data_IF_452417097477
#
_entry.id   IF_452417097477
#
_cell.length_a   1.000
_cell.length_b   1.000
_cell.length_c   1.000
_cell.angle_alpha   90.00
_cell.angle_beta   90.00
_cell.angle_gamma   90.00
#
_symmetry.space_group_name_H-M   'P 1'
#
loop_
_entity.id
_entity.type
_entity.pdbx_description
1 polymer ?
#
# COMPACT_ATOMS: atom_id res chain seq x y z
N UNK A 1 20.59 27.11 -43.22
CA UNK A 1 20.92 26.56 -41.74
C UNK A 1 20.04 26.07 -41.61
N UNK A 2 19.59 24.36 -41.48
CA UNK A 2 18.67 23.54 -40.36
C UNK A 2 19.02 23.73 -38.94
N UNK A 3 18.09 23.88 -38.16
CA UNK A 3 18.42 23.55 -36.89
C UNK A 3 18.52 22.01 -37.07
N UNK A 4 20.04 22.09 -36.02
CA UNK A 4 19.84 20.77 -35.59
C UNK A 4 19.15 20.66 -34.03
N UNK A 5 17.71 19.22 -34.28
CA UNK A 5 17.23 18.62 -33.45
C UNK A 5 17.83 18.32 -32.76
N UNK A 6 18.65 18.76 -31.76
CA UNK A 6 18.96 18.33 -30.25
C UNK A 6 18.16 17.65 -29.67
N UNK A 7 18.08 16.19 -29.79
CA UNK A 7 17.08 15.43 -29.33
C UNK A 7 17.40 15.22 -27.63
N UNK A 8 16.47 15.60 -27.17
CA UNK A 8 16.14 15.51 -25.70
C UNK A 8 16.77 14.18 -25.28
N UNK A 9 17.99 14.44 -24.24
CA UNK A 9 18.13 12.82 -24.19
C UNK A 9 17.39 12.74 -23.04
N UNK A 10 16.43 11.23 -23.32
CA UNK A 10 15.88 11.37 -21.99
C UNK A 10 16.21 11.05 -20.76
N UNK A 11 16.61 11.87 -19.91
CA UNK A 11 17.26 11.68 -18.39
C UNK A 11 16.33 10.78 -17.54
N UNK A 12 16.98 9.85 -16.93
CA UNK A 12 15.93 8.71 -15.76
C UNK A 12 17.09 9.02 -14.79
N UNK A 13 16.36 9.13 -13.69
CA UNK A 13 16.70 9.15 -12.21
C UNK A 13 16.84 7.44 -11.81
N UNK A 14 17.93 6.69 -11.42
CA UNK A 14 17.41 5.85 -10.32
C UNK A 14 17.56 6.38 -8.92
N UNK A 15 17.13 5.82 -8.18
CA UNK A 15 16.96 6.34 -6.76
C UNK A 15 16.70 5.29 -6.20
N UNK A 16 18.00 5.25 -5.16
CA UNK A 16 18.86 4.05 -4.29
C UNK A 16 18.45 4.46 -2.61
N UNK A 17 17.54 4.09 -1.91
CA UNK A 17 17.49 4.20 -0.74
C UNK A 17 18.15 3.26 0.03
N UNK A 18 19.17 3.71 0.91
CA UNK A 18 20.08 2.38 1.85
C UNK A 18 20.05 3.25 3.14
N UNK A 19 19.80 2.01 4.22
CA UNK A 19 20.41 2.19 5.29
C UNK A 19 21.36 1.26 5.49
N UNK A 20 22.63 0.99 6.62
CA UNK A 20 23.27 -0.02 6.63
C UNK A 20 23.95 -0.52 5.59
N UNK A 21 24.13 0.10 4.69
CA UNK A 21 24.77 -0.86 3.24
C UNK A 21 25.61 -1.59 3.49
N UNK A 22 25.58 -2.74 2.61
CA UNK A 22 27.42 -3.40 2.42
C UNK A 22 27.65 -2.65 0.92
N UNK A 23 28.52 -3.80 0.39
CA UNK A 23 29.56 -3.73 -0.54
C UNK A 23 28.13 -3.73 -1.83
N UNK A 24 27.39 -4.51 -1.67
CA UNK A 24 26.36 -4.81 -3.09
C UNK A 24 25.43 -3.76 -3.68
N UNK A 25 25.60 -2.22 -2.40
CA UNK A 25 25.04 -1.22 -3.07
C UNK A 25 26.06 -0.52 -4.42
N UNK A 26 27.42 -0.54 -4.39
CA UNK A 26 28.37 -0.47 -4.94
C UNK A 26 28.47 -1.14 -5.93
N UNK A 27 27.88 -2.26 -6.10
CA UNK A 27 27.98 -3.11 -7.39
C UNK A 27 26.88 -3.09 -8.27
N UNK A 28 25.67 -2.32 -7.19
CA UNK A 28 24.45 -1.81 -8.00
C UNK A 28 24.95 -0.73 -8.72
N UNK A 29 25.55 0.18 -8.65
CA UNK A 29 25.97 1.39 -8.62
C UNK A 29 26.77 1.23 -9.74
N UNK A 30 27.73 0.47 -9.70
CA UNK A 30 28.65 0.34 -11.22
C UNK A 30 27.73 -0.48 -12.09
N UNK A 31 27.16 -1.51 -11.93
CA UNK A 31 26.19 -1.87 -13.45
C UNK A 31 25.47 -0.74 -13.46
N UNK A 32 24.80 0.43 -12.82
CA UNK A 32 23.93 1.05 -13.63
C UNK A 32 24.65 1.77 -14.51
N UNK A 33 25.70 2.22 -13.43
CA UNK A 33 26.78 3.68 -14.35
C UNK A 33 27.10 2.98 -15.37
N UNK A 34 27.70 1.36 -15.51
CA UNK A 34 28.52 0.88 -16.41
C UNK A 34 27.47 0.67 -18.37
N UNK A 35 26.15 0.38 -17.52
CA UNK A 35 25.51 0.20 -18.74
C UNK A 35 24.46 0.72 -18.80
N UNK A 36 23.76 1.90 -18.50
CA UNK A 36 22.91 3.34 -18.79
C UNK A 36 23.20 4.63 -18.51
N UNK A 37 22.60 5.50 -19.16
CA UNK A 37 23.36 7.04 -18.52
C UNK A 37 22.22 7.50 -17.99
N UNK A 38 21.98 6.43 -17.20
CA UNK A 38 20.94 7.10 -16.06
C UNK A 38 21.80 7.74 -14.39
N UNK A 39 20.84 8.96 -14.29
CA UNK A 39 21.92 9.79 -12.81
C UNK A 39 21.62 8.97 -11.82
N UNK A 40 22.65 8.73 -10.84
CA UNK A 40 21.82 8.19 -9.83
C UNK A 40 22.29 8.85 -8.36
N UNK A 41 20.65 8.61 -7.77
CA UNK A 41 20.89 8.97 -6.48
C UNK A 41 20.73 8.21 -4.87
N UNK A 42 21.67 8.47 -4.26
CA UNK A 42 21.84 7.56 -3.24
C UNK A 42 21.42 8.40 -2.11
N UNK A 43 20.35 7.58 -1.48
CA UNK A 43 19.91 8.03 -0.06
C UNK A 43 20.79 7.74 1.51
N UNK A 44 21.05 8.07 1.99
CA UNK A 44 21.87 7.75 3.27
C UNK A 44 20.77 7.74 4.28
N UNK A 45 20.20 7.01 5.39
CA UNK A 45 18.85 6.96 5.63
C UNK A 45 19.31 6.79 7.09
N UNK A 46 20.58 7.75 7.66
CA UNK A 46 21.27 7.81 8.77
C UNK A 46 21.90 6.66 9.35
N UNK A 47 22.48 5.91 8.26
CA UNK A 47 23.52 5.39 8.80
C UNK A 47 24.75 5.23 9.36
N UNK A 48 25.22 4.58 10.11
CA UNK A 48 26.48 4.35 11.15
C UNK A 48 27.75 4.83 10.33
N UNK A 49 28.66 5.75 11.18
CA UNK A 49 29.99 6.14 10.73
C UNK A 49 30.79 5.07 9.81
N UNK A 50 30.80 3.84 10.05
CA UNK A 50 31.35 2.37 9.92
C UNK A 50 30.92 2.56 8.06
N UNK A 51 29.54 3.06 7.98
CA UNK A 51 29.31 2.39 6.24
C UNK A 51 29.70 4.09 5.64
N UNK A 52 30.15 5.04 6.40
CA UNK A 52 30.32 6.36 5.52
C UNK A 52 31.59 6.08 4.78
N UNK A 53 32.43 5.22 4.84
CA UNK A 53 33.58 4.98 3.56
C UNK A 53 32.79 4.10 2.13
N UNK A 54 31.70 3.54 2.45
CA UNK A 54 30.26 2.99 1.35
C UNK A 54 30.14 4.09 0.65
N UNK A 55 29.60 5.18 1.55
CA UNK A 55 28.60 6.81 0.60
C UNK A 55 29.84 7.58 -0.05
N UNK A 56 30.94 7.71 0.54
CA UNK A 56 32.39 8.22 -0.16
C UNK A 56 32.61 7.36 -1.29
N UNK A 57 32.32 5.98 -1.74
CA UNK A 57 32.69 5.03 -2.69
C UNK A 57 31.80 5.97 -3.60
N UNK A 58 30.07 5.77 -3.08
CA UNK A 58 29.26 5.62 -4.15
C UNK A 58 29.08 7.21 -4.38
N UNK A 59 29.65 8.30 -4.16
CA UNK A 59 29.73 9.78 -4.79
C UNK A 59 30.46 10.03 -5.15
N UNK A 60 31.55 8.90 -5.67
CA UNK A 60 32.28 9.05 -6.85
C UNK A 60 31.11 8.98 -8.57
N UNK A 61 30.11 8.26 -8.12
CA UNK A 61 29.22 8.22 -9.58
C UNK A 61 27.70 8.61 -9.36
N UNK A 62 27.57 8.77 -7.73
CA UNK A 62 25.70 8.92 -7.47
C UNK A 62 26.32 10.58 -6.81
N UNK A 63 25.37 11.15 -6.82
CA UNK A 63 24.56 12.00 -5.92
C UNK A 63 24.39 11.21 -4.56
N UNK A 64 25.10 11.51 -3.66
CA UNK A 64 24.37 11.24 -1.95
C UNK A 64 24.02 12.62 -1.87
N UNK A 65 22.58 12.28 -0.98
CA UNK A 65 21.93 12.47 -0.08
C UNK A 65 22.07 11.97 1.48
N UNK A 66 22.16 13.06 2.32
CA UNK A 66 22.24 12.11 4.10
C UNK A 66 21.44 12.92 5.07
N UNK A 67 20.74 12.28 5.71
CA UNK A 67 19.85 12.22 6.59
C UNK A 67 21.01 11.53 8.20
N UNK A 68 20.50 13.08 9.11
CA UNK A 68 21.23 12.73 10.48
C UNK A 68 21.16 11.71 11.08
N UNK A 69 19.34 11.53 10.77
CA UNK A 69 19.16 9.83 11.46
C UNK A 69 17.80 9.06 10.76
N UNK A 70 17.61 7.79 10.63
CA UNK A 70 16.73 7.01 10.20
C UNK A 70 15.40 7.65 10.01
N UNK A 71 15.14 8.06 8.68
CA UNK A 71 13.67 8.64 8.39
C UNK A 71 12.48 7.16 7.68
N UNK A 72 13.47 6.67 7.97
CA UNK A 72 12.71 5.14 6.26
C UNK A 72 12.52 5.41 5.25
N UNK A 73 12.43 4.60 4.63
CA UNK A 73 12.46 4.19 3.08
C UNK A 73 11.81 5.52 2.55
N UNK A 74 10.55 5.58 2.74
CA UNK A 74 9.72 6.70 2.14
C UNK A 74 10.26 7.66 2.42
N UNK A 75 11.08 8.31 3.21
CA UNK A 75 11.54 9.52 3.39
C UNK A 75 12.98 9.92 2.45
N UNK A 76 13.31 8.67 2.48
CA UNK A 76 14.23 8.86 1.76
C UNK A 76 14.24 9.01 0.23
N UNK A 77 12.76 8.20 -0.11
CA UNK A 77 12.49 8.24 -1.61
C UNK A 77 12.02 9.41 -1.61
N UNK A 78 11.05 10.42 -1.10
CA UNK A 78 11.04 11.83 -1.31
C UNK A 78 11.92 12.69 -1.15
N UNK A 79 12.72 12.71 -0.34
CA UNK A 79 13.72 13.31 -0.50
C UNK A 79 14.44 13.42 -1.78
N UNK A 80 14.93 12.61 -2.26
CA UNK A 80 15.27 12.36 -3.80
C UNK A 80 14.32 12.93 -4.67
N UNK A 81 12.89 12.71 -4.59
CA UNK A 81 11.81 13.12 -5.76
C UNK A 81 11.99 15.04 -5.15
N UNK A 82 12.01 15.23 -4.08
CA UNK A 82 12.17 16.65 -3.16
C UNK A 82 13.67 17.12 -4.42
N UNK A 83 14.54 16.37 -4.23
CA UNK A 83 16.09 17.21 -5.00
C UNK A 83 15.94 16.94 -6.56
N UNK A 84 15.44 16.10 -7.23
CA UNK A 84 14.76 16.09 -8.64
C UNK A 84 14.28 17.16 -8.69
N UNK A 85 12.56 17.45 -8.52
CA UNK A 85 12.23 18.25 -8.65
C UNK A 85 12.71 19.85 -8.39
N UNK A 86 13.76 19.96 -7.79
CA UNK A 86 14.37 21.34 -7.24
C UNK A 86 15.49 21.73 -8.37
N UNK A 87 15.97 20.62 -8.91
CA UNK A 87 17.09 20.65 -9.54
C UNK A 87 17.44 20.23 -10.56
N UNK A 88 16.44 19.65 -11.29
CA UNK A 88 16.36 18.56 -12.34
C UNK A 88 15.21 18.20 -13.61
N UNK A 89 15.02 19.40 -14.09
CA UNK A 89 13.61 19.77 -14.85
C UNK A 89 13.48 19.07 -15.99
N UNK A 90 14.47 18.67 -16.51
CA UNK A 90 14.35 17.85 -17.76
C UNK A 90 14.38 16.23 -17.42
N UNK A 91 13.76 16.00 -15.81
CA UNK A 91 13.72 14.63 -15.98
C UNK A 91 12.11 13.94 -16.14
N UNK A 92 12.55 12.76 -17.34
CA UNK A 92 11.58 12.20 -17.88
C UNK A 92 11.38 11.04 -17.44
N UNK A 93 12.35 10.56 -15.98
CA UNK A 93 11.43 9.18 -15.15
C UNK A 93 12.11 9.02 -14.04
N UNK A 94 11.76 8.27 -13.30
CA UNK A 94 12.44 8.05 -12.17
C UNK A 94 12.19 6.51 -11.83
N UNK A 95 13.55 5.41 -11.41
CA UNK A 95 13.16 4.06 -10.98
C UNK A 95 14.02 4.02 -9.78
N UNK A 96 12.92 3.54 -8.90
CA UNK A 96 13.68 3.37 -7.71
C UNK A 96 14.13 1.78 -7.39
N UNK A 97 15.41 1.36 -7.05
CA UNK A 97 15.62 0.21 -6.85
C UNK A 97 16.12 0.45 -5.52
N UNK A 98 15.96 -1.07 -4.69
CA UNK A 98 16.59 -1.48 -3.46
C UNK A 98 18.35 -1.17 -3.24
N UNK A 99 18.76 -1.08 -2.22
CA UNK A 99 20.60 -1.40 -2.37
C UNK A 99 21.27 -2.57 -2.11
N UNK A 100 20.28 -3.58 -2.34
CA UNK A 100 20.68 -4.80 -1.37
C UNK A 100 21.28 -5.39 -2.56
N UNK A 101 20.93 -5.66 -3.99
CA UNK A 101 21.82 -5.91 -5.33
C UNK A 101 20.60 -7.39 -5.01
N UNK A 102 19.23 -6.98 -5.23
CA UNK A 102 18.27 -8.20 -5.44
C UNK A 102 17.99 -7.78 -7.03
N UNK A 103 17.96 -6.38 -7.54
CA UNK A 103 17.65 -6.25 -8.91
C UNK A 103 18.77 -6.21 -9.55
N UNK A 104 18.43 -6.86 -10.67
CA UNK A 104 19.85 -7.00 -11.84
C UNK A 104 19.52 -5.63 -12.71
N UNK A 105 20.75 -5.02 -13.12
CA UNK A 105 20.12 -3.89 -13.99
C UNK A 105 19.43 -4.31 -15.39
N UNK A 106 19.19 -5.33 -15.60
CA UNK A 106 18.55 -5.48 -16.80
C UNK A 106 17.30 -5.29 -16.44
N UNK A 107 16.87 -5.64 -15.11
CA UNK A 107 15.17 -5.32 -15.06
C UNK A 107 15.43 -4.19 -14.78
N UNK A 108 16.35 -3.18 -14.06
CA UNK A 108 16.53 -1.72 -14.12
C UNK A 108 16.13 -0.92 -15.60
N UNK A 109 16.63 -1.46 -16.28
CA UNK A 109 16.32 -1.06 -18.00
C UNK A 109 15.12 -1.27 -18.41
N UNK A 110 14.47 -2.46 -18.30
CA UNK A 110 13.39 -2.64 -18.57
C UNK A 110 12.29 -1.97 -18.38
N UNK A 111 12.19 -1.72 -16.91
CA UNK A 111 11.22 -1.18 -16.27
C UNK A 111 11.32 0.41 -16.51
N UNK A 112 12.95 1.39 -17.05
CA UNK A 112 12.68 2.32 -17.83
C UNK A 112 12.14 2.64 -19.05
N UNK A 113 12.24 1.32 -19.88
CA UNK A 113 11.70 1.52 -21.30
C UNK A 113 10.21 1.07 -21.10
N UNK A 114 9.54 -0.15 -20.50
CA UNK A 114 8.11 0.03 -20.14
C UNK A 114 7.80 1.16 -19.81
N UNK A 115 8.37 2.51 -19.09
CA UNK A 115 8.00 3.47 -18.75
C UNK A 115 7.86 4.56 -19.65
N UNK A 116 9.13 4.56 -20.65
CA UNK A 116 8.73 5.29 -21.60
C UNK A 116 7.50 5.19 -22.41
N UNK A 117 7.58 3.61 -22.71
CA UNK A 117 6.19 3.25 -23.45
C UNK A 117 4.86 3.32 -22.58
N UNK A 118 4.93 3.82 -21.71
CA UNK A 118 3.61 3.67 -20.52
C UNK A 118 3.92 4.88 -19.78
N UNK A 119 4.04 6.22 -20.06
CA UNK A 119 4.46 7.83 -18.74
C UNK A 119 3.36 7.96 -18.08
N UNK A 120 2.43 7.28 -17.95
CA UNK A 120 0.69 7.94 -17.87
C UNK A 120 0.79 6.37 -16.44
N UNK A 121 1.31 5.53 -16.48
CA UNK A 121 1.30 4.26 -15.66
C UNK A 121 2.57 4.19 -14.58
N UNK A 122 2.04 3.48 -13.46
CA UNK A 122 3.31 3.36 -12.17
C UNK A 122 3.52 1.64 -12.82
N UNK A 123 4.90 1.66 -13.02
CA UNK A 123 5.42 0.46 -13.54
C UNK A 123 5.90 -0.47 -12.50
N UNK A 124 5.89 -1.68 -12.42
CA UNK A 124 6.44 -2.37 -10.98
C UNK A 124 7.22 -3.47 -11.73
N UNK A 125 8.47 -3.26 -11.25
CA UNK A 125 9.23 -4.97 -11.76
C UNK A 125 8.48 -6.24 -10.56
N UNK A 126 7.65 -7.22 -11.01
CA UNK A 126 6.85 -8.19 -10.47
C UNK A 126 7.82 -9.52 -10.43
N UNK A 127 8.20 -9.80 -9.29
CA UNK A 127 9.01 -11.19 -9.07
C UNK A 127 8.28 -12.24 -10.03
N UNK A 128 8.41 -13.02 -10.92
CA UNK A 128 8.44 -14.21 -11.40
C UNK A 128 8.98 -15.34 -10.25
N UNK A 129 8.21 -15.95 -9.50
CA UNK A 129 8.30 -16.67 -8.62
C UNK A 129 8.64 -18.04 -8.90
N UNK A 130 9.45 -18.26 -9.92
CA UNK A 130 10.17 -19.53 -10.30
C UNK A 130 10.93 -20.42 -9.46
N UNK A 131 10.60 -21.38 -8.59
CA UNK A 131 11.22 -22.50 -7.37
C UNK A 131 10.87 -22.21 -6.20
N UNK A 132 11.72 -22.96 -5.16
CA UNK A 132 11.53 -23.60 -3.91
C UNK A 132 10.88 -21.83 -3.15
N UNK A 133 9.92 -20.84 -3.16
CA UNK A 133 9.73 -20.45 -2.23
C UNK A 133 9.32 -20.62 -0.76
N UNK A 134 10.08 -19.95 0.04
CA UNK A 134 9.30 -20.63 1.53
C UNK A 134 7.98 -19.92 1.51
N UNK A 135 7.07 -21.20 2.25
CA UNK A 135 5.89 -20.90 2.71
C UNK A 135 5.71 -19.51 3.16
N UNK A 136 6.02 -19.12 4.06
CA UNK A 136 6.10 -18.11 4.90
C UNK A 136 5.69 -16.54 3.99
N UNK A 137 7.08 -16.48 2.76
CA UNK A 137 6.79 -15.50 2.08
C UNK A 137 5.69 -15.86 1.31
N UNK A 138 5.22 -16.70 0.67
CA UNK A 138 3.94 -16.71 -0.47
C UNK A 138 2.83 -16.80 0.49
N UNK A 139 2.83 -16.59 1.64
CA UNK A 139 1.44 -16.71 2.56
C UNK A 139 1.47 -15.31 2.80
N UNK A 140 2.19 -14.59 3.13
CA UNK A 140 2.53 -13.19 3.38
C UNK A 140 2.10 -12.17 1.95
N UNK A 141 2.77 -13.11 0.91
CA UNK A 141 2.49 -11.73 -0.69
C UNK A 141 0.81 -12.50 -0.71
N UNK A 142 0.35 -13.70 -0.52
CA UNK A 142 -1.15 -13.86 -0.81
C UNK A 142 -2.01 -13.48 -0.31
N UNK A 143 -1.88 -12.89 1.25
CA UNK A 143 -3.12 -12.03 1.78
C UNK A 143 -2.74 -10.78 1.48
N UNK A 144 -1.62 -10.66 1.39
CA UNK A 144 -0.96 -8.75 1.32
C UNK A 144 -1.32 -8.58 -0.27
N UNK A 145 -1.76 -9.46 -1.36
CA UNK A 145 -2.26 -9.46 -2.69
C UNK A 145 -4.03 -9.39 -2.34
N UNK A 146 -4.09 -10.05 -1.90
CA UNK A 146 -6.00 -10.43 -1.40
C UNK A 146 -6.41 -8.82 -0.83
N UNK A 147 -5.67 -8.80 0.15
CA UNK A 147 -6.67 -7.53 1.11
C UNK A 147 -6.25 -6.20 -0.31
N UNK A 148 -5.01 -6.06 -0.32
CA UNK A 148 -4.74 -5.09 -2.16
C UNK A 148 -5.94 -4.70 -2.67
N UNK A 149 -6.02 -6.02 -3.36
CA UNK A 149 -7.00 -6.64 -4.67
C UNK A 149 -8.63 -6.01 -4.07
N UNK A 150 -8.82 -6.44 -3.19
CA UNK A 150 -10.21 -6.32 -2.53
C UNK A 150 -10.06 -4.69 -2.07
N UNK A 151 -9.27 -3.98 -1.50
CA UNK A 151 -8.81 -2.25 -0.99
C UNK A 151 -9.19 -1.69 -2.10
N UNK A 152 -8.22 -1.60 -3.30
CA UNK A 152 -8.07 -0.74 -4.47
C UNK A 152 -8.98 -1.91 -5.26
N UNK A 153 -9.44 -2.43 -5.43
CA UNK A 153 -10.21 -3.17 -6.84
C UNK A 153 -9.70 -3.08 -8.33
N UNK A 154 -8.03 -3.38 -7.74
CA UNK A 154 -7.20 -3.80 -8.75
C UNK A 154 -6.19 -5.09 -8.34
N UNK A 155 -5.68 -5.40 -9.27
CA UNK A 155 -5.47 -7.01 -8.64
C UNK A 155 -3.65 -6.70 -9.28
N UNK A 156 -2.85 -6.70 -8.95
CA UNK A 156 -1.18 -6.59 -8.70
C UNK A 156 -0.47 -8.13 -8.08
N UNK A 157 0.31 -8.58 -9.44
CA UNK A 157 1.06 -9.31 -9.30
C UNK A 157 1.92 -9.86 -7.87
N UNK A 158 2.67 -8.29 -7.53
CA UNK A 158 3.53 -8.66 -6.61
C UNK A 158 3.59 -7.18 -5.71
N UNK A 159 3.24 -7.20 -4.80
CA UNK A 159 3.01 -5.73 -4.24
C UNK A 159 4.20 -5.41 -2.92
N UNK A 160 4.82 -6.07 -3.13
CA UNK A 160 6.36 -5.85 -2.22
C UNK A 160 7.19 -5.41 -2.69
N UNK A 161 8.00 -5.53 -4.05
CA UNK A 161 8.60 -5.60 -5.04
C UNK A 161 9.07 -3.69 -4.30
N UNK A 162 10.29 -3.41 -4.03
CA UNK A 162 11.23 -2.47 -4.29
C UNK A 162 11.19 -1.34 -5.73
N UNK A 163 11.29 -2.65 -6.77
CA UNK A 163 11.70 -1.99 -8.02
C UNK A 163 10.67 -1.27 -8.76
N UNK A 164 10.46 -0.06 -9.26
CA UNK A 164 9.46 0.90 -9.82
C UNK A 164 9.67 2.15 -10.15
N UNK A 165 9.19 2.53 -11.46
CA UNK A 165 9.27 3.47 -12.28
C UNK A 165 7.75 3.93 -12.37
N UNK A 166 8.03 5.54 -12.46
CA UNK A 166 6.95 6.46 -12.94
C UNK A 166 7.48 7.53 -13.76
N UNK A 167 6.87 8.36 -14.40
CA UNK A 167 7.07 9.51 -14.92
C UNK A 167 7.55 10.51 -13.84
N UNK A 168 8.39 11.89 -14.14
CA UNK A 168 8.59 13.16 -13.63
C UNK A 168 7.14 13.93 -13.19
N UNK A 169 6.43 13.74 -13.60
CA UNK A 169 5.15 14.25 -13.87
C UNK A 169 4.06 14.44 -12.58
N UNK A 170 4.78 12.36 -11.96
CA UNK A 170 4.14 12.16 -10.93
C UNK A 170 4.84 12.72 -9.68
N UNK A 171 5.74 13.27 -9.95
CA UNK A 171 6.29 13.73 -8.36
C UNK A 171 5.77 14.04 -7.42
N UNK A 172 4.89 15.75 -7.82
CA UNK A 172 4.06 16.05 -6.79
C UNK A 172 2.92 15.27 -6.34
N UNK A 173 2.83 13.91 -6.85
CA UNK A 173 1.55 13.32 -6.60
C UNK A 173 2.38 12.13 -5.45
N UNK A 174 3.56 11.60 -6.05
CA UNK A 174 3.99 10.79 -5.06
C UNK A 174 4.67 11.48 -3.85
N UNK A 175 4.86 12.78 -4.14
CA UNK A 175 5.84 13.48 -2.96
C UNK A 175 3.99 13.63 -1.59
N UNK A 176 3.06 13.73 -1.88
CA UNK A 176 1.67 13.83 -1.58
C UNK A 176 1.51 12.29 -0.92
N UNK A 177 1.89 11.19 -0.82
CA UNK A 177 1.43 9.69 -0.40
C UNK A 177 1.84 9.92 1.05
N UNK A 178 1.18 9.50 1.50
CA UNK A 178 1.40 9.14 3.33
C UNK A 178 2.18 8.25 3.18
N UNK A 179 3.44 8.42 4.34
CA UNK A 179 3.92 6.90 5.24
C UNK A 179 5.21 7.53 4.94
N UNK A 180 6.31 7.07 6.19
CA UNK A 180 7.94 7.80 5.78
C UNK A 180 8.54 6.50 5.74
N UNK A 181 8.27 5.14 6.35
CA UNK A 181 8.90 3.79 6.15
C UNK A 181 8.39 2.90 5.10
N UNK A 182 8.68 1.53 5.33
CA UNK A 182 8.06 0.31 4.59
C UNK A 182 6.40 0.51 3.72
N UNK A 183 5.78 1.28 4.83
CA UNK A 183 4.05 1.13 4.53
C UNK A 183 4.10 2.42 3.37
N UNK A 184 4.92 2.88 2.74
CA UNK A 184 4.96 4.65 2.04
C UNK A 184 4.60 3.67 0.29
N UNK A 185 5.38 2.42 0.62
CA UNK A 185 5.13 1.38 -1.03
C UNK A 185 4.08 1.04 -1.39
N UNK A 186 3.35 0.69 -0.35
CA UNK A 186 2.06 0.35 -0.33
C UNK A 186 1.08 1.31 -0.19
N UNK A 187 1.03 2.48 0.36
CA UNK A 187 0.37 3.51 0.40
C UNK A 187 0.36 3.92 -0.78
N UNK A 188 1.57 4.28 -1.89
CA UNK A 188 1.99 4.54 -3.16
C UNK A 188 0.85 3.35 -4.04
N UNK A 189 1.00 2.22 -4.10
CA UNK A 189 0.21 1.52 -4.97
C UNK A 189 -1.80 1.93 -4.67
N UNK A 190 -1.99 1.88 -3.35
CA UNK A 190 -3.42 2.53 -3.22
C UNK A 190 -3.70 3.72 -3.44
N UNK A 191 -2.84 4.79 -3.47
CA UNK A 191 -3.35 6.36 -3.89
C UNK A 191 -3.26 6.06 -5.64
N UNK A 192 -2.33 5.58 -5.94
CA UNK A 192 -2.53 5.18 -7.59
C UNK A 192 -3.69 4.58 -7.85
N UNK A 193 -4.00 3.91 -7.00
CA UNK A 193 -5.36 2.76 -7.68
C UNK A 193 -6.26 4.24 -7.18
N UNK A 194 -6.25 4.76 -5.97
CA UNK A 194 -7.64 6.09 -6.10
C UNK A 194 -7.94 6.60 -6.79
N UNK A 195 -6.70 7.23 -7.63
CA UNK A 195 -6.00 8.37 -8.34
C UNK A 195 -6.74 7.86 -9.91
N UNK A 196 -6.97 6.53 -10.28
CA UNK A 196 -6.87 5.94 -11.38
C UNK A 196 -6.17 5.61 -12.27
N UNK A 197 -4.60 6.01 -11.76
CA UNK A 197 -2.90 5.80 -12.39
C UNK A 197 -3.17 3.74 -12.18
N UNK A 198 -2.69 3.82 -13.53
CA UNK A 198 -3.01 2.42 -13.89
C UNK A 198 -1.42 1.59 -13.74
N UNK A 199 -1.52 0.41 -13.43
CA UNK A 199 -0.15 -0.33 -13.11
C UNK A 199 0.47 -0.71 -14.30
N UNK A 200 1.75 -0.94 -14.58
CA UNK A 200 1.86 -1.73 -15.73
C UNK A 200 3.07 -3.06 -14.79
N UNK A 201 2.23 -4.02 -15.25
CA UNK A 201 3.93 -4.92 -14.23
C UNK A 201 4.94 -5.89 -15.80
N UNK A 202 6.48 -5.79 -15.11
CA UNK A 202 7.21 -6.04 -15.99
C UNK A 202 7.72 -7.29 -14.85
N UNK A 203 7.77 -8.32 -15.73
CA UNK A 203 8.34 -9.53 -15.45
C UNK A 203 9.84 -9.14 -14.68
N UNK A 204 10.33 -9.60 -13.55
CA UNK A 204 11.50 -9.62 -12.80
C UNK A 204 12.02 -10.71 -12.50
N UNK A 205 13.55 -11.19 -12.48
CA UNK A 205 14.21 -11.95 -11.97
C UNK A 205 14.84 -11.65 -10.29
N UNK A 206 14.21 -12.67 -9.41
CA UNK A 206 15.08 -12.05 -8.27
C UNK A 206 16.21 -13.16 -8.12
N UNK A 207 17.47 -12.10 -7.58
CA UNK A 207 18.90 -12.88 -6.95
C UNK A 207 18.13 -13.09 -5.70
N UNK A 208 18.37 -13.97 -5.37
CA UNK A 208 18.65 -14.92 -3.91
C UNK A 208 20.08 -14.97 -3.55
N UNK A 209 20.76 -13.75 -3.05
CA UNK A 209 21.13 -13.51 -1.65
C UNK A 209 21.66 -13.80 -0.69
N UNK A 210 21.84 -15.39 -0.25
CA UNK A 210 21.45 -16.07 0.97
C UNK A 210 20.29 -16.43 1.72
N UNK A 211 20.75 -16.04 3.17
CA UNK A 211 19.96 -15.64 3.68
C UNK A 211 19.42 -14.31 4.09
N UNK A 212 18.55 -13.65 3.44
CA UNK A 212 17.84 -12.25 3.12
C UNK A 212 18.56 -11.60 4.53
N UNK A 213 19.46 -11.47 4.77
CA UNK A 213 20.43 -10.84 5.89
C UNK A 213 20.04 -8.98 6.03
N UNK A 214 20.04 -8.76 4.49
CA UNK A 214 20.35 -7.30 4.29
C UNK A 214 18.36 -6.82 4.16
N UNK A 215 17.64 -7.62 4.59
CA UNK A 215 16.10 -7.23 4.87
C UNK A 215 16.14 -6.22 6.21
N UNK A 216 16.09 -5.19 6.14
CA UNK A 216 15.35 -4.68 7.74
C UNK A 216 13.83 -4.53 7.51
N UNK A 217 13.59 -5.53 7.07
CA UNK A 217 11.48 -5.39 6.95
C UNK A 217 11.39 -6.17 8.51
N UNK A 218 10.55 -5.14 9.18
CA UNK A 218 10.47 -5.78 10.31
C UNK A 218 8.79 -6.45 10.22
N UNK A 219 8.50 -7.52 9.34
CA UNK A 219 7.39 -8.22 9.19
C UNK A 219 5.69 -7.78 10.66
N UNK A 220 6.38 -7.63 11.98
CA UNK A 220 5.61 -7.44 12.63
C UNK A 220 4.92 -6.27 13.12
N UNK A 221 6.10 -5.10 13.11
CA UNK A 221 5.66 -3.78 12.77
C UNK A 221 5.01 -2.69 11.78
N UNK A 222 5.74 -3.90 10.56
CA UNK A 222 5.45 -2.94 9.36
C UNK A 222 4.18 -4.00 8.84
N UNK A 223 3.39 -4.84 9.29
CA UNK A 223 2.68 -5.48 9.23
C UNK A 223 1.31 -4.49 9.88
N UNK A 224 1.82 -4.12 11.33
CA UNK A 224 0.46 -4.02 11.83
C UNK A 224 0.56 -2.17 11.27
N UNK A 225 1.21 -1.49 11.12
CA UNK A 225 1.36 -0.14 9.66
C UNK A 225 0.17 -0.32 8.90
N UNK A 226 0.03 -1.45 7.94
CA UNK A 226 -0.53 -2.33 7.13
C UNK A 226 -2.17 -2.41 7.21
N UNK A 227 -2.09 -3.01 8.35
CA UNK A 227 -3.46 -3.71 8.80
C UNK A 227 -4.04 -2.34 9.91
N UNK A 228 -3.55 -1.83 9.94
CA UNK A 228 -3.83 -0.84 10.89
C UNK A 228 -5.55 -0.45 11.19
N UNK A 229 -5.93 0.02 10.14
CA UNK A 229 -7.11 0.30 9.75
C UNK A 229 -8.45 -0.78 9.83
N UNK A 230 -7.83 -2.27 9.30
CA UNK A 230 -8.61 -3.11 9.05
C UNK A 230 -8.72 -3.63 10.50
N UNK A 231 -7.49 -3.72 11.41
CA UNK A 231 -7.76 -3.94 13.03
C UNK A 231 -8.44 -3.27 13.72
N UNK A 232 -8.19 -1.91 13.32
CA UNK A 232 -9.14 -0.76 14.33
C UNK A 232 -10.82 -1.20 14.16
N UNK A 233 -11.14 -1.41 12.24
CA UNK A 233 -12.39 -1.68 12.01
C UNK A 233 -12.78 -2.99 13.10
N UNK A 234 -12.00 -4.21 12.98
CA UNK A 234 -12.51 -5.49 13.62
C UNK A 234 -12.44 -4.90 15.28
N UNK A 235 -12.25 -4.28 15.70
CA UNK A 235 -12.12 -3.78 17.54
C UNK A 235 -13.48 -3.14 17.65
N UNK A 236 -13.78 -2.13 16.96
CA UNK A 236 -14.81 -1.42 16.47
C UNK A 236 -16.52 -2.44 16.20
N UNK A 237 -16.12 -3.15 15.84
CA UNK A 237 -17.44 -4.09 15.46
C UNK A 237 -16.81 -5.48 16.42
N UNK A 238 -16.14 -5.56 17.26
CA UNK A 238 -16.20 -5.92 18.39
C UNK A 238 -16.57 -5.78 19.56
N UNK A 239 -16.67 -4.31 20.15
CA UNK A 239 -16.67 -3.23 20.94
C UNK A 239 -18.26 -3.36 20.46
N UNK A 240 -18.89 -2.73 19.62
CA UNK A 240 -20.14 -2.80 18.75
C UNK A 240 -21.34 -4.38 19.22
N UNK A 241 -20.66 -5.25 19.00
CA UNK A 241 -20.72 -6.35 19.35
C UNK A 241 -21.69 -6.88 21.06
N UNK A 242 -20.10 -6.03 22.04
CA UNK A 242 -20.11 -5.65 23.33
C UNK A 242 -21.55 -5.15 24.03
N UNK A 243 -21.68 -3.92 23.33
CA UNK A 243 -23.00 -2.84 23.79
C UNK A 243 -24.19 -3.09 23.48
N UNK A 244 -23.76 -4.45 21.95
CA UNK A 244 -25.46 -4.54 21.72
C UNK A 244 -25.87 -5.92 22.82
N UNK A 245 -24.94 -6.38 23.00
CA UNK A 245 -25.36 -7.93 23.58
C UNK A 245 -25.28 -7.18 25.61
N UNK A 246 -24.89 -5.99 25.83
CA UNK A 246 -24.92 -5.35 27.53
C UNK A 246 -26.84 -4.58 27.53
N UNK A 247 -26.77 -4.31 25.80
CA UNK A 247 -28.03 -3.54 26.05
C UNK A 247 -29.13 -4.68 26.01
N UNK A 248 -29.04 -5.81 24.94
CA UNK A 248 -29.54 -6.87 24.63
C UNK A 248 -30.51 -7.11 26.51
N UNK A 249 -29.46 -7.59 26.96
CA UNK A 249 -29.32 -8.29 28.25
C UNK A 249 -30.49 -7.15 29.97
N UNK A 250 -29.57 -5.78 29.88
CA UNK A 250 -30.61 -5.22 30.23
C UNK A 250 -32.13 -4.96 30.06
N UNK A 251 -32.37 -4.49 28.61
CA UNK A 251 -33.47 -4.53 28.28
C UNK A 251 -34.10 -5.99 27.89
N UNK A 252 -33.59 -6.95 28.39
CA UNK A 252 -34.46 -7.93 28.31
C UNK A 252 -34.94 -8.53 29.56
N UNK A 253 -34.08 -7.84 30.51
CA UNK A 253 -34.43 -8.17 32.24
C UNK A 253 -35.38 -6.78 32.82
N UNK A 254 -35.41 -5.97 31.98
CA UNK A 254 -36.80 -4.86 31.91
C UNK A 254 -38.13 -5.10 30.97
N UNK A 255 -38.14 -5.26 30.12
CA UNK A 255 -39.47 -5.70 29.63
C UNK A 255 -40.01 -7.05 29.16
N UNK A 256 -39.04 -7.71 29.79
CA UNK A 256 -39.41 -9.67 29.48
C UNK A 256 -39.83 -9.70 27.80
N UNK A 257 -39.40 -8.95 27.32
CA UNK A 257 -39.64 -9.29 25.42
C UNK A 257 -38.40 -9.09 24.95
N UNK A 258 -38.43 -9.87 24.06
CA UNK A 258 -37.12 -10.40 23.66
C UNK A 258 -36.98 -10.01 22.03
N UNK A 259 -38.34 -9.78 21.32
CA UNK A 259 -37.83 -9.06 20.17
C UNK A 259 -37.66 -7.38 20.82
N UNK A 260 -38.41 -6.74 21.36
CA UNK A 260 -38.34 -5.39 21.37
C UNK A 260 -36.82 -4.97 22.54
N UNK A 261 -36.19 -6.09 23.06
CA UNK A 261 -34.76 -5.80 23.53
C UNK A 261 -33.89 -5.78 22.72
N UNK A 262 -33.98 -7.13 21.89
CA UNK A 262 -33.12 -7.16 20.76
C UNK A 262 -33.07 -5.86 19.47
N UNK A 263 -34.62 -4.87 19.40
CA UNK A 263 -34.52 -3.78 18.04
C UNK A 263 -33.74 -3.03 18.92
N UNK A 264 -34.20 -2.76 20.35
CA UNK A 264 -33.63 -1.67 20.98
C UNK A 264 -31.76 -2.07 20.93
N UNK A 265 -31.48 -2.89 21.35
CA UNK A 265 -30.23 -3.15 21.51
C UNK A 265 -29.32 -2.80 19.98
N UNK A 266 -29.88 -3.13 19.10
CA UNK A 266 -29.70 -3.24 17.72
C UNK A 266 -29.42 -1.80 17.13
N UNK A 267 -30.46 -0.89 17.57
CA UNK A 267 -30.60 0.33 17.40
C UNK A 267 -29.48 1.06 18.10
N UNK A 268 -29.10 0.76 19.26
CA UNK A 268 -27.92 1.56 19.97
C UNK A 268 -26.64 0.87 19.79
N UNK A 269 -25.88 -0.03 19.29
CA UNK A 269 -25.24 -0.58 19.07
C UNK A 269 -24.71 -0.48 17.43
N UNK A 270 -25.94 -0.11 16.56
CA UNK A 270 -25.75 0.58 15.02
C UNK A 270 -25.35 2.00 15.40
N UNK A 271 -25.77 2.80 16.29
CA UNK A 271 -25.20 4.05 16.58
C UNK A 271 -24.35 3.75 16.82
N UNK A 272 -23.62 3.43 17.80
CA UNK A 272 -22.45 3.11 18.14
C UNK A 272 -21.73 2.55 16.83
N UNK A 273 -21.66 2.01 16.59
CA UNK A 273 -21.00 1.21 15.64
C UNK A 273 -20.17 2.27 14.74
N UNK A 274 -21.42 3.35 14.08
CA UNK A 274 -21.36 4.00 13.36
C UNK A 274 -20.25 5.05 13.91
N UNK A 275 -20.44 5.69 14.99
CA UNK A 275 -19.65 7.21 15.37
C UNK A 275 -18.00 6.36 15.52
N UNK A 276 -18.07 4.80 16.35
CA UNK A 276 -16.60 4.85 16.25
C UNK A 276 -15.83 4.57 14.86
N UNK A 277 -16.45 3.75 14.01
CA UNK A 277 -16.15 3.97 12.14
C UNK A 277 -15.86 5.75 11.67
N UNK A 278 -16.79 6.33 12.07
CA UNK A 278 -16.44 7.56 11.41
C UNK A 278 -15.36 8.48 12.14
N UNK A 279 -15.91 8.74 13.34
CA UNK A 279 -14.55 9.31 14.74
C UNK A 279 -13.12 8.44 14.35
N UNK A 280 -13.01 7.53 14.65
CA UNK A 280 -11.86 6.70 15.07
C UNK A 280 -11.27 5.67 13.52
N UNK A 281 -12.00 4.98 13.46
CA UNK A 281 -11.35 4.07 12.36
C UNK A 281 -11.51 4.86 10.59
N UNK A 282 -12.29 5.60 10.05
CA UNK A 282 -12.01 6.19 9.12
C UNK A 282 -12.25 7.53 9.14
N UNK A 283 -11.98 8.07 10.25
CA UNK A 283 -11.43 10.27 10.47
C UNK A 283 -12.31 10.83 9.33
N UNK A 284 -13.43 10.49 9.62
CA UNK A 284 -14.50 11.10 8.45
C UNK A 284 -14.81 12.51 9.01
N UNK A 285 -14.90 13.62 7.89
CA UNK A 285 -15.64 14.52 8.53
C UNK A 285 -16.54 15.49 7.82
N UNK A 286 -17.10 14.68 6.87
CA UNK A 286 -18.28 14.68 6.25
C UNK A 286 -19.47 14.96 7.09
N UNK A 287 -20.72 15.66 6.79
CA UNK A 287 -21.61 16.18 7.30
C UNK A 287 -22.26 14.09 8.03
N UNK A 288 -22.48 14.66 9.14
CA UNK A 288 -23.58 13.38 10.17
C UNK A 288 -24.43 12.63 9.00
N UNK A 289 -25.62 13.13 8.81
CA UNK A 289 -26.92 12.95 8.18
C UNK A 289 -26.29 12.33 6.58
N UNK A 290 -25.81 12.52 6.02
CA UNK A 290 -25.38 12.25 4.79
C UNK A 290 -24.87 10.47 4.95
N UNK A 291 -23.62 11.05 5.74
CA UNK A 291 -22.85 9.59 5.89
C UNK A 291 -23.49 8.14 6.68
N UNK A 292 -24.47 8.90 7.40
CA UNK A 292 -25.33 8.59 8.37
C UNK A 292 -25.98 7.26 7.53
N UNK A 293 -27.33 8.17 6.92
CA UNK A 293 -27.91 7.60 5.36
C UNK A 293 -27.19 6.53 4.91
N UNK A 294 -26.11 6.33 4.01
CA UNK A 294 -25.15 5.75 3.69
C UNK A 294 -24.49 4.78 4.54
N UNK A 295 -24.29 5.00 5.60
CA UNK A 295 -23.73 3.80 6.23
C UNK A 295 -25.60 2.66 6.82
N UNK A 296 -26.74 3.33 7.22
CA UNK A 296 -27.85 2.16 7.53
C UNK A 296 -28.07 1.28 6.09
N UNK A 297 -28.37 2.07 4.91
CA UNK A 297 -29.03 1.99 3.48
C UNK A 297 -27.62 0.67 3.37
N UNK A 298 -26.19 0.93 3.76
CA UNK A 298 -25.28 -0.18 3.58
C UNK A 298 -25.35 -1.45 4.59
N UNK A 299 -25.80 -1.36 5.56
CA UNK A 299 -26.16 -2.05 6.44
C UNK A 299 -27.11 -3.00 6.38
N UNK A 300 -27.93 -2.38 5.83
CA UNK A 300 -29.15 -3.01 5.36
C UNK A 300 -28.91 -4.18 4.39
N UNK A 301 -28.43 -3.56 3.14
CA UNK A 301 -27.91 -4.84 2.19
C UNK A 301 -27.16 -5.14 2.34
N UNK A 302 -26.26 -5.28 3.29
CA UNK A 302 -25.60 -6.51 3.99
C UNK A 302 -26.13 -7.16 4.67
N UNK A 303 -27.17 -7.04 5.59
CA UNK A 303 -28.13 -7.77 6.31
C UNK A 303 -28.82 -8.74 5.23
N UNK A 304 -29.58 -8.36 4.56
CA UNK A 304 -30.24 -9.01 2.88
C UNK A 304 -29.27 -9.88 2.43
N UNK A 305 -28.03 -9.55 1.72
CA UNK A 305 -27.36 -10.10 1.08
C UNK A 305 -26.45 -11.43 2.17
N UNK A 306 -26.58 -11.06 3.56
CA UNK A 306 -26.63 -12.26 4.31
C UNK A 306 -26.92 -13.25 4.34
N UNK A 307 -28.71 -12.99 4.48
CA UNK A 307 -29.66 -14.05 4.84
C UNK A 307 -29.50 -14.59 3.41
N UNK A 308 -29.54 -14.28 2.06
CA UNK A 308 -29.47 -14.70 0.92
C UNK A 308 -28.40 -15.89 0.86
N UNK A 309 -27.17 -15.42 0.84
CA UNK A 309 -25.88 -15.91 0.69
C UNK A 309 -26.13 -17.30 2.26
N UNK A 310 -26.80 -16.98 2.81
CA UNK A 310 -26.70 -18.25 4.06
C UNK A 310 -27.63 -19.08 3.57
N UNK A 311 -28.82 -18.64 3.30
CA UNK A 311 -30.03 -19.83 2.58
C UNK A 311 -29.56 -20.82 0.93
N UNK A 312 -28.60 -19.64 0.02
CA UNK A 312 -28.00 -20.43 -0.88
C UNK A 312 -26.61 -21.51 -0.71
N UNK A 313 -25.89 -21.29 0.34
CA UNK A 313 -24.81 -22.33 0.70
C UNK A 313 -24.99 -23.07 1.31
N UNK A 314 -26.03 -23.19 2.14
CA UNK A 314 -26.34 -24.07 3.42
C UNK A 314 -27.30 -25.12 2.05
N UNK A 315 -27.92 -24.71 1.20
CA UNK A 315 -29.17 -25.25 0.49
C UNK A 315 -27.96 -25.75 -0.82
N UNK A 316 -26.65 -25.50 -1.38
CA UNK A 316 -26.37 -25.68 -2.58
C UNK A 316 -24.58 -26.26 -2.39
N UNK A 317 -23.99 -25.64 -1.70
CA UNK A 317 -23.06 -25.36 -1.57
C UNK A 317 -22.24 -26.41 0.28
N UNK A 318 -22.56 -26.13 1.42
CA UNK A 318 -21.93 -26.55 2.41
C UNK A 318 -23.23 -26.72 3.12
N UNK A 319 -23.94 -27.75 3.03
CA UNK A 319 -24.78 -28.47 4.00
C UNK A 319 -25.00 -28.20 5.34
N UNK A 320 -23.55 -27.92 6.35
CA UNK A 320 -23.49 -27.32 7.30
C UNK A 320 -23.98 -25.89 7.83
N UNK A 321 -25.05 -25.38 8.39
CA UNK A 321 -25.27 -24.10 8.60
C UNK A 321 -24.08 -23.42 9.36
N UNK A 322 -23.66 -24.41 10.26
CA UNK A 322 -22.67 -23.42 11.27
C UNK A 322 -21.32 -22.82 10.84
N UNK A 323 -21.18 -24.01 9.68
CA UNK A 323 -19.55 -23.42 8.98
C UNK A 323 -19.72 -22.45 7.98
N UNK A 324 -21.38 -23.20 7.13
CA UNK A 324 -21.75 -22.07 6.02
C UNK A 324 -21.16 -19.94 6.61
N UNK A 325 -22.16 -20.60 8.00
CA UNK A 325 -22.56 -18.81 8.45
C UNK A 325 -21.03 -18.18 8.98
N UNK A 326 -20.09 -19.53 9.42
CA UNK A 326 -18.69 -18.48 9.56
C UNK A 326 -18.23 -17.39 8.01
N UNK A 327 -18.24 -18.98 7.24
CA UNK A 327 -17.36 -17.95 6.06
C UNK A 327 -18.18 -17.23 5.38
N UNK A 328 -19.27 -16.81 5.18
CA UNK A 328 -20.26 -15.93 5.20
C UNK A 328 -19.70 -14.98 5.82
N UNK A 329 -20.26 -14.90 7.03
CA UNK A 329 -19.60 -13.53 8.01
C UNK A 329 -18.35 -12.59 7.78
N UNK A 330 -17.57 -13.91 7.44
CA UNK A 330 -15.86 -13.37 7.34
C UNK A 330 -15.68 -12.80 6.17
N UNK A 331 -16.29 -13.62 4.92
CA UNK A 331 -16.70 -12.53 3.22
C UNK A 331 -17.06 -11.34 3.38
N UNK A 332 -18.34 -11.38 3.66
CA UNK A 332 -18.87 -9.75 4.54
C UNK A 332 -18.59 -8.53 5.33
N UNK A 333 -18.06 -9.28 6.32
CA UNK A 333 -16.43 -8.36 7.10
C UNK A 333 -15.70 -7.62 5.78
N UNK A 334 -15.32 -8.36 5.17
CA UNK A 334 -14.50 -7.94 3.79
C UNK A 334 -15.03 -6.54 3.18
N UNK A 335 -16.18 -7.23 2.93
CA UNK A 335 -17.01 -6.69 2.20
C UNK A 335 -17.43 -5.23 2.84
N UNK A 336 -18.15 -6.06 3.92
CA UNK A 336 -18.44 -4.35 4.63
C UNK A 336 -17.49 -2.97 5.15
N UNK A 337 -16.50 -3.51 5.51
CA UNK A 337 -15.37 -2.57 5.62
C UNK A 337 -14.65 -1.90 4.44
N UNK A 338 -14.69 -2.77 3.10
CA UNK A 338 -14.58 -2.02 1.78
C UNK A 338 -15.49 -0.98 1.53
N UNK A 339 -16.84 -1.31 1.36
CA UNK A 339 -17.72 -0.57 1.41
C UNK A 339 -17.82 0.51 2.20
N UNK A 340 -17.68 0.07 3.47
CA UNK A 340 -17.40 1.88 4.74
C UNK A 340 -16.28 2.49 4.30
N UNK A 341 -15.04 1.93 4.02
CA UNK A 341 -13.71 3.03 3.22
C UNK A 341 -13.91 3.70 1.97
N UNK A 342 -14.80 2.97 1.01
CA UNK A 342 -14.80 3.32 -0.19
C UNK A 342 -16.02 3.83 -0.62
N UNK A 343 -17.18 3.95 0.48
CA UNK A 343 -18.49 4.90 -0.21
C UNK A 343 -19.26 5.51 0.23
N UNK A 344 -19.14 4.90 1.87
CA UNK A 344 -19.67 5.49 3.48
C UNK A 344 -18.71 6.69 4.00
N UNK A 345 -17.63 6.75 3.90
CA UNK A 345 -16.42 7.51 4.93
C UNK A 345 -15.50 7.81 4.03
N UNK A 346 -16.05 8.09 2.31
CA UNK A 346 -14.92 8.39 1.55
C UNK A 346 -14.42 10.16 2.01
N UNK A 347 -13.02 9.85 2.16
CA UNK A 347 -12.88 11.34 2.45
C UNK A 347 -13.03 12.28 0.96
N UNK A 348 -13.40 13.41 1.26
CA UNK A 348 -13.08 13.69 0.33
C UNK A 348 -12.83 14.91 -0.08
N UNK A 349 -11.65 14.52 -1.26
CA UNK A 349 -10.38 15.36 -1.25
C UNK A 349 -10.52 17.21 -1.92
N UNK A 350 -10.18 18.17 -0.88
CA UNK A 350 -10.43 19.42 -1.63
C UNK A 350 -9.64 19.32 -2.86
N UNK A 351 -10.46 19.86 -4.34
CA UNK A 351 -10.02 20.64 -5.20
C UNK A 351 -9.52 21.47 -5.09
N UNK A 352 -7.95 21.25 -5.36
CA UNK A 352 -7.11 22.22 -5.17
C UNK A 352 -7.58 23.29 -6.59
N UNK A 353 -8.43 24.59 -6.26
CA UNK A 353 -8.63 25.31 -7.29
C UNK A 353 -7.37 25.76 -8.29
N UNK A 354 -7.60 25.76 -8.97
CA UNK A 354 -6.44 25.76 -9.89
C UNK A 354 -6.10 28.21 -9.44
#
# INVERSE_FOLDING_TARGET
>A
MKGEDILAIDRFYAVIPAYEPDEKMLAVIDDISSLTDFHIIVINDGSGKDKLPIFAEAAKKAIVLTHEVNKGKGRGIKTALEYIKEHEADTVGIVIADADGQHKVEDIIRVSEALKSFPDKLIMGCRRFSGKIPLRSKFGNNITKFVFSFAAGVKVSDTQTGLRGFSSKLIPFMLSVNGDRYEFEMNMLLECAREGIRFYEVPIETVYLGKNESSHFNPIKDSWRIYKDILKFSCSSLLSFCVDYICYSIFAMISGNVAFSNICARVISSIFNFSMNKKFVFKNKEGIAKTATKYFLLAALILAANTIMLELCVKYLIHNKYISKILIEVLLFFISWAAQKSFVFRKRERKIDE
#
